data_IF_579027322819
#
_entry.id   IF_579027322819
#
_cell.length_a   1.000
_cell.length_b   1.000
_cell.length_c   1.000
_cell.angle_alpha   90.00
_cell.angle_beta   90.00
_cell.angle_gamma   90.00
#
_symmetry.space_group_name_H-M   'P 1'
#
loop_
_entity.id
_entity.type
_entity.pdbx_description
1 polymer ?
#
# COMPACT_ATOMS: atom_id res chain seq x y z
N UNK A 1 1.64 49.87 -28.43
CA UNK A 1 0.57 50.24 -28.41
C UNK A 1 -0.70 50.74 -28.02
N UNK A 2 -0.91 50.84 -26.68
CA UNK A 2 -2.11 51.38 -25.90
C UNK A 2 -1.45 53.33 -25.17
N UNK A 3 -2.03 54.08 -25.86
CA UNK A 3 -2.20 55.71 -25.82
C UNK A 3 -2.63 55.94 -24.42
N UNK A 4 -2.11 56.56 -23.32
CA UNK A 4 -2.91 57.18 -21.66
C UNK A 4 -2.67 58.62 -22.07
N UNK A 5 -3.66 59.33 -22.67
CA UNK A 5 -3.60 60.17 -22.80
C UNK A 5 -2.83 61.45 -21.12
N UNK A 6 -2.02 62.34 -21.38
CA UNK A 6 -1.05 63.38 -20.09
C UNK A 6 -2.06 64.60 -20.55
N UNK A 7 -3.10 64.80 -19.95
CA UNK A 7 -3.89 65.96 -19.51
C UNK A 7 -3.22 67.68 -19.25
N UNK A 8 -2.68 68.08 -20.20
CA UNK A 8 -2.10 69.44 -19.50
C UNK A 8 -2.95 70.49 -19.15
N UNK A 9 -3.44 70.43 -17.68
CA UNK A 9 -3.70 71.32 -17.11
C UNK A 9 -2.76 73.07 -17.08
N UNK A 10 -3.08 73.79 -17.85
CA UNK A 10 -2.56 74.86 -18.30
C UNK A 10 -2.06 75.63 -16.34
N UNK A 11 -1.05 75.53 -16.13
CA UNK A 11 -0.61 76.55 -14.84
C UNK A 11 -0.79 78.06 -15.33
N UNK A 12 -1.81 78.65 -15.17
CA UNK A 12 -2.26 80.03 -15.08
C UNK A 12 -0.53 80.70 -14.56
N UNK A 13 -0.19 81.77 -15.83
CA UNK A 13 1.11 82.46 -15.68
C UNK A 13 0.78 83.55 -14.19
N UNK A 14 0.73 83.45 -13.14
CA UNK A 14 0.71 84.55 -12.12
C UNK A 14 2.10 85.47 -11.91
N UNK A 15 1.58 86.81 -12.94
CA UNK A 15 2.86 87.35 -12.74
C UNK A 15 3.74 87.38 -11.39
N UNK A 16 4.52 87.61 -11.16
CA UNK A 16 5.46 88.14 -10.09
C UNK A 16 5.94 89.15 -10.00
N UNK A 17 4.87 90.43 -9.84
CA UNK A 17 5.43 91.70 -9.86
C UNK A 17 6.78 92.05 -8.82
N UNK A 18 8.11 91.83 -9.13
CA UNK A 18 8.96 91.79 -8.06
C UNK A 18 9.70 93.44 -7.53
N UNK A 19 9.29 93.46 -6.29
CA UNK A 19 10.09 94.28 -5.40
C UNK A 19 10.65 93.25 -4.60
N UNK A 20 11.76 92.84 -5.16
CA UNK A 20 12.96 92.58 -3.89
C UNK A 20 13.44 93.28 -3.35
N UNK A 21 13.16 93.10 -1.47
CA UNK A 21 13.25 93.62 -0.78
C UNK A 21 14.69 93.35 -0.07
N UNK A 22 15.84 94.15 -0.65
CA UNK A 22 17.34 93.99 -0.24
C UNK A 22 17.63 93.39 1.21
N UNK A 23 17.60 92.46 1.01
CA UNK A 23 18.08 91.40 2.29
C UNK A 23 19.56 91.72 2.45
N UNK A 24 19.64 92.36 3.84
CA UNK A 24 21.08 92.11 4.87
C UNK A 24 21.54 91.47 4.49
N UNK A 25 23.42 91.71 4.33
CA UNK A 25 24.23 90.62 4.60
C UNK A 25 24.52 89.27 5.26
N UNK A 26 23.42 89.75 6.37
CA UNK A 26 22.80 87.78 7.35
C UNK A 26 21.92 87.27 6.70
N UNK A 27 21.24 87.61 5.62
CA UNK A 27 19.81 86.86 4.97
C UNK A 27 20.79 85.91 4.11
N UNK A 28 21.34 86.42 2.74
CA UNK A 28 21.99 86.14 1.72
C UNK A 28 23.37 84.84 2.74
N UNK A 29 23.81 85.37 3.40
CA UNK A 29 24.61 84.09 4.41
C UNK A 29 23.88 82.89 4.78
N UNK A 30 22.06 83.09 5.45
CA UNK A 30 21.98 81.91 5.34
C UNK A 30 21.08 81.16 4.35
N UNK A 31 20.69 81.97 3.34
CA UNK A 31 19.67 81.42 2.50
C UNK A 31 21.22 80.49 1.54
N UNK A 32 22.84 80.45 1.36
CA UNK A 32 23.65 80.38 0.78
C UNK A 32 23.91 78.88 1.63
N UNK A 33 23.55 78.65 2.65
CA UNK A 33 23.86 78.05 3.79
C UNK A 33 22.92 76.57 3.40
N UNK A 34 21.77 76.83 3.45
CA UNK A 34 20.79 76.36 3.15
C UNK A 34 20.93 75.59 2.34
N UNK A 35 21.17 76.52 0.83
CA UNK A 35 21.40 75.51 -0.18
C UNK A 35 22.51 74.87 -0.19
N UNK A 36 23.59 75.12 0.35
CA UNK A 36 24.36 74.09 0.44
C UNK A 36 24.32 72.50 1.34
N UNK A 37 23.46 72.92 2.79
CA UNK A 37 23.16 71.73 3.00
C UNK A 37 22.02 70.84 2.11
N UNK A 38 21.29 71.76 1.14
CA UNK A 38 20.15 70.52 0.18
C UNK A 38 20.87 70.13 -0.34
N UNK A 39 21.98 71.03 -0.97
CA UNK A 39 23.36 69.93 -2.05
C UNK A 39 24.07 68.84 -1.43
N UNK A 40 24.56 69.00 -0.33
CA UNK A 40 25.37 68.31 0.44
C UNK A 40 23.98 67.22 1.27
N UNK A 41 23.03 67.32 0.45
CA UNK A 41 21.54 66.37 1.06
C UNK A 41 21.09 66.17 2.73
N UNK A 42 21.91 67.50 3.56
CA UNK A 42 21.90 67.32 4.72
C UNK A 42 20.54 68.44 4.89
N UNK A 43 19.42 67.88 6.16
CA UNK A 43 18.39 69.48 5.98
C UNK A 43 19.26 70.53 6.69
N UNK A 44 18.04 71.38 6.85
CA UNK A 44 18.19 73.01 7.38
C UNK A 44 17.09 72.85 8.18
N UNK A 45 16.92 73.77 9.44
CA UNK A 45 16.01 74.25 9.98
C UNK A 45 15.41 75.33 9.16
N UNK A 46 14.17 74.98 9.28
CA UNK A 46 13.27 76.12 8.44
C UNK A 46 13.21 77.58 9.24
N UNK A 47 13.22 77.67 10.75
CA UNK A 47 13.62 79.00 11.09
C UNK A 47 15.08 79.64 10.93
N UNK A 48 15.88 78.88 9.92
CA UNK A 48 17.40 79.42 10.32
C UNK A 48 17.15 79.85 8.58
N UNK A 49 16.22 79.88 7.80
CA UNK A 49 15.92 80.79 6.83
C UNK A 49 15.07 81.92 6.67
N UNK A 50 15.73 82.97 6.04
CA UNK A 50 14.57 84.16 6.00
C UNK A 50 13.43 84.10 5.67
N UNK A 51 12.92 84.72 6.05
CA UNK A 51 11.29 84.96 6.00
C UNK A 51 10.63 85.65 4.98
N UNK A 52 12.13 85.11 3.93
CA UNK A 52 11.68 86.54 3.00
C UNK A 52 10.94 84.99 1.37
N UNK A 53 10.80 85.22 0.33
CA UNK A 53 10.05 84.57 -0.73
C UNK A 53 10.88 83.43 -1.17
N UNK A 54 12.11 83.67 -1.42
CA UNK A 54 13.16 82.66 -1.49
C UNK A 54 13.22 81.68 -0.13
N UNK A 55 13.68 82.34 0.87
CA UNK A 55 13.50 81.64 1.69
C UNK A 55 11.98 80.39 2.44
N UNK A 56 10.96 80.78 1.79
CA UNK A 56 9.97 80.16 1.75
C UNK A 56 9.89 79.38 0.65
N UNK A 57 10.62 79.62 -0.47
CA UNK A 57 10.56 78.16 -1.92
C UNK A 57 11.33 77.14 -1.34
N UNK A 58 12.95 77.91 -0.36
CA UNK A 58 13.59 76.89 0.04
C UNK A 58 13.04 75.31 1.27
N UNK A 59 12.46 76.42 2.39
CA UNK A 59 11.61 75.79 3.08
C UNK A 59 11.07 74.53 2.02
N UNK A 60 10.04 74.94 1.60
CA UNK A 60 8.88 74.05 0.53
C UNK A 60 9.70 73.33 0.12
N UNK A 61 11.21 73.31 -0.49
CA UNK A 61 11.91 72.30 -1.40
C UNK A 61 12.48 71.33 -0.52
N UNK A 62 12.75 71.83 1.16
CA UNK A 62 12.99 70.82 2.11
C UNK A 62 11.51 70.11 3.04
N UNK A 63 10.80 70.57 2.61
CA UNK A 63 9.69 69.69 2.86
C UNK A 63 9.16 68.91 1.82
N UNK A 64 9.68 69.11 0.68
CA UNK A 64 9.31 68.14 -0.57
C UNK A 64 10.26 66.79 -0.48
N UNK A 65 11.58 67.66 -0.35
CA UNK A 65 12.92 66.42 0.02
C UNK A 65 12.90 66.05 0.64
N UNK A 66 12.18 66.27 2.10
CA UNK A 66 12.18 65.14 3.23
C UNK A 66 11.10 64.35 3.32
N UNK A 67 9.89 64.61 2.65
CA UNK A 67 8.80 63.63 2.32
C UNK A 67 9.57 62.67 0.87
N UNK A 68 10.30 63.12 -0.12
CA UNK A 68 10.80 61.99 -1.04
C UNK A 68 11.77 61.25 -0.37
N UNK A 69 12.89 61.86 1.25
CA UNK A 69 13.48 61.33 1.43
C UNK A 69 12.84 59.79 2.53
N UNK A 70 11.81 60.28 3.00
CA UNK A 70 10.98 59.67 3.79
C UNK A 70 10.37 58.43 2.97
N UNK A 71 9.61 58.69 1.81
CA UNK A 71 9.15 57.86 0.37
C UNK A 71 9.88 56.70 0.12
N UNK A 72 11.68 56.87 0.03
CA UNK A 72 12.43 56.25 0.07
C UNK A 72 12.99 54.95 0.90
N UNK A 73 12.99 55.58 2.09
CA UNK A 73 13.34 55.37 3.27
C UNK A 73 12.06 53.75 3.69
N UNK A 74 10.70 54.49 3.32
CA UNK A 74 9.47 53.55 3.83
C UNK A 74 9.57 52.81 2.48
N UNK A 75 10.01 52.74 1.58
CA UNK A 75 10.30 51.49 0.23
C UNK A 75 11.35 50.74 1.08
N UNK A 76 12.31 51.33 0.81
CA UNK A 76 13.56 50.28 1.21
C UNK A 76 12.86 49.10 2.62
N UNK A 77 12.39 50.02 3.80
CA UNK A 77 11.61 49.22 4.58
C UNK A 77 10.51 48.27 4.67
N UNK A 78 9.61 48.57 3.32
CA UNK A 78 9.08 47.93 3.28
C UNK A 78 9.18 46.28 2.29
N UNK A 79 10.18 46.89 1.48
CA UNK A 79 11.15 45.60 0.68
C UNK A 79 11.82 44.40 1.32
N UNK A 80 12.45 45.36 2.60
CA UNK A 80 13.28 44.36 3.55
C UNK A 80 11.97 43.24 4.10
N UNK A 81 11.09 44.26 4.77
CA UNK A 81 9.68 43.19 5.01
C UNK A 81 9.63 41.92 4.35
N UNK A 82 9.45 42.63 2.60
CA UNK A 82 9.24 41.94 2.29
C UNK A 82 10.00 40.24 1.85
N UNK A 83 11.43 40.65 1.91
CA UNK A 83 12.33 39.65 1.59
C UNK A 83 12.55 38.93 3.09
N UNK A 84 12.06 39.41 4.10
CA UNK A 84 11.94 38.35 5.32
C UNK A 84 10.72 37.28 5.23
N UNK A 85 9.37 38.08 4.99
CA UNK A 85 8.25 37.35 4.42
C UNK A 85 8.36 36.34 3.45
N UNK A 86 9.42 36.47 2.38
CA UNK A 86 10.01 35.14 1.28
C UNK A 86 10.41 34.84 1.83
N UNK A 87 11.61 34.83 3.42
CA UNK A 87 12.69 33.89 4.00
C UNK A 87 11.96 33.01 4.93
N UNK A 88 10.55 33.49 5.46
CA UNK A 88 9.51 32.32 6.64
C UNK A 88 9.47 31.57 5.48
N UNK A 89 8.68 31.94 4.37
CA UNK A 89 7.51 30.67 3.94
C UNK A 89 8.92 30.13 2.79
N UNK A 90 10.20 30.30 2.28
CA UNK A 90 11.07 28.89 1.97
C UNK A 90 11.83 28.64 3.11
N UNK A 91 11.32 29.31 4.52
CA UNK A 91 11.93 28.08 5.65
C UNK A 91 10.53 27.06 5.62
N UNK A 92 9.03 27.39 5.57
CA UNK A 92 8.28 26.31 5.74
C UNK A 92 8.55 25.19 4.63
N UNK A 93 8.71 25.68 2.73
CA UNK A 93 9.11 24.86 1.87
C UNK A 93 10.26 24.03 2.07
N UNK A 94 11.25 24.19 2.83
CA UNK A 94 12.15 23.69 3.25
C UNK A 94 11.90 22.44 4.20
N UNK A 95 10.96 22.35 5.34
CA UNK A 95 10.47 21.46 6.18
C UNK A 95 10.08 20.49 5.38
N UNK A 96 8.81 20.92 4.48
CA UNK A 96 7.92 20.35 3.84
C UNK A 96 8.65 18.98 2.52
N UNK A 97 10.20 19.90 2.25
CA UNK A 97 10.97 19.15 1.33
C UNK A 97 11.72 18.03 1.95
N UNK A 98 12.13 18.13 3.23
CA UNK A 98 12.73 17.64 4.03
C UNK A 98 11.54 16.17 4.43
N UNK A 99 10.47 16.58 4.53
CA UNK A 99 9.31 15.23 4.64
C UNK A 99 8.94 14.50 3.76
N UNK A 100 9.15 15.35 2.66
CA UNK A 100 9.02 14.63 1.21
C UNK A 100 10.02 13.62 0.99
N UNK A 101 11.16 14.21 1.50
CA UNK A 101 12.30 13.62 1.38
C UNK A 101 12.84 11.99 1.93
N UNK A 102 12.06 12.24 3.15
CA UNK A 102 11.92 11.39 4.64
C UNK A 102 11.09 10.20 3.97
N UNK A 103 9.98 10.38 3.45
CA UNK A 103 8.84 9.19 2.92
C UNK A 103 9.23 8.90 1.58
N UNK A 104 9.95 9.46 0.92
CA UNK A 104 10.61 9.12 -0.35
C UNK A 104 11.41 8.41 0.09
N UNK A 105 12.33 7.87 1.38
CA UNK A 105 12.92 7.20 0.96
C UNK A 105 12.51 6.05 2.14
N UNK A 106 11.46 6.35 2.92
CA UNK A 106 10.73 5.31 3.22
C UNK A 106 9.99 4.40 2.17
N UNK A 107 9.72 4.59 1.24
CA UNK A 107 8.93 4.13 0.55
C UNK A 107 9.85 2.97 -0.75
N UNK A 108 10.93 3.66 -0.63
CA UNK A 108 11.99 3.02 -1.45
C UNK A 108 12.74 1.80 -0.98
N UNK A 109 12.83 1.77 0.28
CA UNK A 109 12.82 0.51 1.38
C UNK A 109 11.97 -0.61 1.17
N UNK A 110 10.66 -0.27 1.32
CA UNK A 110 9.68 -1.07 0.73
C UNK A 110 9.14 -1.56 -0.40
N UNK A 111 9.75 -0.66 -1.35
CA UNK A 111 9.66 -1.28 -2.70
C UNK A 111 10.87 -2.62 -2.72
N UNK A 112 12.11 -2.23 -2.04
CA UNK A 112 13.23 -3.09 -2.16
C UNK A 112 12.51 -4.29 -1.18
N UNK A 113 11.84 -4.27 -0.33
CA UNK A 113 10.73 -5.62 0.37
C UNK A 113 10.01 -6.02 -0.46
N UNK A 114 8.81 -5.57 -0.77
CA UNK A 114 8.14 -5.62 -2.62
C UNK A 114 8.93 -6.92 -3.63
N UNK A 115 10.08 -5.90 -3.85
CA UNK A 115 10.61 -6.85 -4.83
C UNK A 115 11.41 -8.33 -4.29
N UNK A 116 11.99 -8.41 -3.12
CA UNK A 116 11.74 -9.39 -2.39
C UNK A 116 11.14 -10.67 -2.29
N UNK A 117 9.73 -9.96 -1.99
CA UNK A 117 8.37 -10.79 -1.75
C UNK A 117 8.28 -11.37 -3.26
N UNK A 118 8.10 -10.25 -4.28
CA UNK A 118 7.79 -10.95 -5.26
C UNK A 118 8.76 -12.08 -6.01
N UNK A 119 10.09 -11.67 -5.47
CA UNK A 119 10.17 -12.87 -6.04
C UNK A 119 10.69 -14.27 -5.36
N UNK A 120 10.16 -14.76 -4.27
CA UNK A 120 9.63 -15.64 -3.14
C UNK A 120 8.50 -16.25 -3.74
N UNK A 121 7.50 -15.28 -3.97
CA UNK A 121 6.08 -16.30 -4.68
C UNK A 121 6.43 -16.43 -5.85
N UNK A 122 7.41 -16.08 -6.68
CA UNK A 122 7.82 -16.66 -7.74
C UNK A 122 8.46 -17.75 -8.13
N UNK A 123 9.01 -17.94 -7.27
CA UNK A 123 10.14 -18.98 -6.69
C UNK A 123 9.32 -20.47 -6.28
N UNK A 124 8.02 -20.29 -5.44
CA UNK A 124 7.06 -20.76 -4.68
C UNK A 124 6.34 -21.52 -5.63
N UNK A 125 5.73 -20.15 -6.82
CA UNK A 125 4.93 -20.26 -8.03
C UNK A 125 5.47 -21.51 -8.78
N UNK A 126 6.70 -21.69 -9.45
CA UNK A 126 6.90 -22.59 -10.03
C UNK A 126 7.21 -23.65 -9.62
N UNK A 127 7.70 -23.79 -7.97
CA UNK A 127 7.92 -24.94 -7.19
C UNK A 127 6.37 -25.63 -7.27
N UNK A 128 5.44 -24.82 -7.04
CA UNK A 128 3.61 -25.05 -6.99
C UNK A 128 3.45 -26.03 -8.53
N UNK A 129 3.73 -25.48 -10.00
CA UNK A 129 3.65 -25.51 -11.12
C UNK A 129 4.67 -26.90 -11.12
N UNK A 130 5.61 -27.08 -10.90
CA UNK A 130 6.61 -28.76 -11.21
C UNK A 130 5.90 -29.49 -10.39
N UNK A 131 5.38 -29.42 -9.18
CA UNK A 131 4.70 -30.37 -8.29
C UNK A 131 3.65 -30.92 -9.09
N UNK A 132 2.53 -29.79 -9.61
CA UNK A 132 1.29 -30.00 -10.49
C UNK A 132 1.42 -30.77 -11.11
N UNK A 133 2.55 -30.52 -12.12
CA UNK A 133 2.92 -31.56 -13.23
C UNK A 133 3.30 -32.91 -12.96
N UNK A 134 4.09 -32.73 -12.23
CA UNK A 134 4.52 -34.47 -11.69
C UNK A 134 3.56 -35.13 -10.63
N UNK A 135 2.27 -34.56 -10.37
CA UNK A 135 0.98 -35.45 -9.72
C UNK A 135 0.57 -35.40 -11.35
N UNK A 136 0.13 -34.43 -11.99
CA UNK A 136 -0.36 -35.10 -13.24
C UNK A 136 -0.15 -36.17 -13.94
N UNK A 137 0.77 -36.52 -13.89
CA UNK A 137 1.92 -37.65 -14.73
C UNK A 137 1.59 -38.78 -13.68
N UNK A 138 1.62 -38.82 -12.31
CA UNK A 138 1.44 -39.62 -11.28
C UNK A 138 -0.44 -40.30 -11.89
N UNK A 139 -1.14 -39.46 -11.53
CA UNK A 139 -2.97 -39.52 -11.75
C UNK A 139 -3.04 -40.30 -13.50
N UNK A 140 -2.15 -40.10 -14.40
CA UNK A 140 -2.12 -40.63 -15.70
C UNK A 140 -1.69 -41.97 -15.37
N UNK A 141 -0.90 -42.58 -15.09
CA UNK A 141 -0.32 -43.72 -14.50
C UNK A 141 -1.40 -44.44 -13.51
N UNK A 142 -2.13 -43.49 -12.56
CA UNK A 142 -2.98 -44.42 -11.61
C UNK A 142 -4.44 -45.23 -12.51
N UNK A 143 -4.88 -43.43 -13.58
CA UNK A 143 -5.89 -44.05 -14.52
C UNK A 143 -5.67 -45.23 -15.55
N UNK A 144 -4.63 -45.45 -15.71
CA UNK A 144 -4.17 -46.71 -16.39
C UNK A 144 -4.03 -48.02 -15.75
N UNK A 145 -3.47 -47.71 -14.39
CA UNK A 145 -3.53 -49.08 -13.39
C UNK A 145 -5.13 -49.61 -13.02
N UNK A 146 -6.16 -48.20 -12.90
CA UNK A 146 -7.57 -48.61 -12.72
C UNK A 146 -8.02 -49.56 -13.98
N UNK A 147 -7.83 -48.93 -15.47
CA UNK A 147 -8.36 -49.61 -16.32
C UNK A 147 -7.83 -51.12 -16.39
N UNK A 148 -6.15 -51.38 -15.69
CA UNK A 148 -6.10 -52.57 -15.99
C UNK A 148 -6.60 -53.78 -14.74
N UNK A 149 -6.46 -52.97 -13.76
CA UNK A 149 -7.69 -53.71 -12.61
C UNK A 149 -9.14 -54.41 -12.86
N UNK A 150 -9.60 -53.17 -13.70
CA UNK A 150 -11.31 -53.17 -14.34
C UNK A 150 -11.22 -53.99 -15.42
N UNK A 151 -10.25 -54.51 -16.11
CA UNK A 151 -10.09 -55.99 -16.94
C UNK A 151 -9.58 -57.12 -16.11
N UNK A 152 -8.46 -56.88 -15.12
CA UNK A 152 -8.67 -58.13 -14.75
C UNK A 152 -9.53 -58.77 -13.89
N UNK A 153 -10.63 -57.89 -13.24
CA UNK A 153 -11.81 -57.95 -12.45
C UNK A 153 -12.84 -58.48 -13.41
N UNK A 154 -12.90 -58.15 -14.69
CA UNK A 154 -13.54 -58.42 -15.63
C UNK A 154 -13.39 -59.81 -15.93
N UNK A 155 -12.20 -60.46 -16.36
CA UNK A 155 -11.83 -61.42 -16.98
C UNK A 155 -11.62 -62.87 -15.55
N UNK A 156 -11.92 -61.97 -14.38
CA UNK A 156 -11.91 -63.03 -12.94
C UNK A 156 -13.20 -63.71 -13.14
N UNK A 157 -14.11 -63.01 -13.53
CA UNK A 157 -15.81 -62.64 -13.13
C UNK A 157 -16.05 -63.57 -14.09
N UNK A 158 -15.51 -63.91 -15.49
CA UNK A 158 -16.26 -64.72 -16.70
C UNK A 158 -15.54 -65.89 -16.65
N UNK A 159 -14.10 -65.90 -16.06
CA UNK A 159 -13.76 -67.38 -15.25
C UNK A 159 -14.55 -67.63 -14.48
N UNK A 160 -15.03 -67.44 -13.55
CA UNK A 160 -15.97 -67.82 -12.34
C UNK A 160 -16.98 -68.14 -13.20
N UNK A 161 -17.61 -67.65 -14.23
CA UNK A 161 -18.95 -68.25 -14.42
C UNK A 161 -18.89 -69.44 -15.04
N UNK A 162 -17.48 -69.58 -16.42
CA UNK A 162 -17.04 -70.77 -17.14
C UNK A 162 -17.08 -72.03 -15.96
N UNK A 163 -16.52 -71.31 -14.92
CA UNK A 163 -16.03 -72.69 -13.66
C UNK A 163 -17.86 -73.25 -13.17
N UNK A 164 -18.67 -72.22 -13.16
CA UNK A 164 -20.04 -72.41 -12.22
C UNK A 164 -20.77 -73.63 -13.43
N UNK A 165 -20.39 -72.83 -14.63
CA UNK A 165 -21.19 -73.57 -15.94
C UNK A 165 -20.75 -74.99 -16.04
N UNK A 166 -19.57 -75.51 -15.68
CA UNK A 166 -18.50 -77.05 -15.96
C UNK A 166 -19.41 -77.80 -14.74
N UNK A 167 -19.26 -76.79 -13.43
CA UNK A 167 -19.69 -77.40 -12.23
C UNK A 167 -21.26 -78.23 -12.58
N UNK A 168 -22.30 -77.41 -13.02
CA UNK A 168 -23.54 -77.79 -13.72
C UNK A 168 -23.43 -79.20 -14.23
N UNK A 169 -22.99 -78.90 -15.30
CA UNK A 169 -22.36 -80.05 -16.56
C UNK A 169 -21.96 -81.47 -15.48
N UNK A 170 -21.34 -81.17 -14.22
CA UNK A 170 -20.65 -82.03 -13.97
C UNK A 170 -21.79 -82.69 -12.76
N UNK A 171 -22.54 -82.36 -12.34
CA UNK A 171 -23.32 -82.27 -10.90
C UNK A 171 -24.70 -83.35 -12.28
N UNK A 172 -25.00 -82.90 -13.37
CA UNK A 172 -25.88 -83.16 -14.28
C UNK A 172 -25.38 -84.91 -14.40
N UNK A 173 -23.69 -84.57 -15.19
CA UNK A 173 -23.39 -86.33 -15.21
C UNK A 173 -23.27 -87.03 -14.60
N UNK A 174 -23.16 -86.46 -12.82
CA UNK A 174 -22.91 -87.55 -11.87
C UNK A 174 -24.47 -88.14 -11.37
N UNK A 175 -25.85 -87.24 -11.42
CA UNK A 175 -27.19 -87.55 -11.51
C UNK A 175 -27.60 -88.41 -12.14
N UNK A 176 -26.93 -88.90 -13.66
CA UNK A 176 -26.86 -89.59 -14.62
C UNK A 176 -26.24 -90.72 -14.70
N UNK A 177 -25.08 -91.01 -13.82
CA UNK A 177 -24.40 -91.81 -13.56
C UNK A 177 -25.10 -92.49 -12.33
N UNK A 178 -25.56 -91.92 -11.47
CA UNK A 178 -26.20 -92.14 -10.36
C UNK A 178 -27.76 -93.05 -10.80
N UNK A 179 -28.36 -92.79 -11.95
CA UNK A 179 -29.87 -93.37 -12.37
C UNK A 179 -29.17 -94.90 -12.68
N UNK A 180 -28.06 -94.55 -13.42
CA UNK A 180 -27.95 -95.78 -14.20
C UNK A 180 -26.95 -96.96 -13.40
N UNK A 181 -26.81 -96.76 -12.14
CA UNK A 181 -26.17 -97.45 -11.21
C UNK A 181 -27.36 -98.05 -10.47
N UNK A 182 -28.68 -97.14 -10.07
CA UNK A 182 -30.20 -97.66 -9.42
C UNK A 182 -30.58 -98.63 -10.42
N UNK A 183 -30.51 -98.05 -11.55
CA UNK A 183 -31.15 -99.26 -12.78
C UNK A 183 -29.95 -100.67 -12.93
N UNK A 184 -28.98 -100.32 -13.02
CA UNK A 184 -27.88 -101.62 -12.75
C UNK A 184 -28.16 -102.76 -11.63
N UNK A 185 -28.33 -102.15 -10.38
CA UNK A 185 -28.97 -102.49 -8.68
C UNK A 185 -30.33 -103.55 -8.85
N UNK A 186 -30.96 -102.81 -9.40
CA UNK A 186 -32.44 -103.29 -9.97
C UNK A 186 -31.77 -104.82 -10.56
N UNK A 187 -31.33 -104.62 -11.55
CA UNK A 187 -31.63 -105.93 -12.56
C UNK A 187 -30.46 -106.55 -12.03
N UNK A 188 -29.40 -106.39 -11.28
CA UNK A 188 -28.82 -107.12 -10.55
C UNK A 188 -29.64 -108.27 -9.10
N UNK A 189 -30.74 -107.42 -8.99
CA UNK A 189 -31.62 -107.55 -8.19
C UNK A 189 -32.39 -109.11 -8.49
N UNK A 190 -32.74 -108.38 -9.57
CA UNK A 190 -33.84 -109.59 -10.50
C UNK A 190 -33.18 -110.62 -10.96
N UNK A 191 -31.59 -110.51 -11.32
CA UNK A 191 -30.95 -111.78 -12.52
C UNK A 191 -31.44 -112.89 -10.63
N UNK A 192 -30.76 -112.09 -9.69
CA UNK A 192 -30.21 -113.06 -8.33
C UNK A 192 -31.71 -113.64 -7.94
N UNK A 193 -32.63 -113.06 -7.78
CA UNK A 193 -33.91 -113.81 -8.10
C UNK A 193 -34.20 -114.96 -8.74
N UNK A 194 -33.77 -114.80 -10.04
CA UNK A 194 -34.45 -115.41 -10.97
C UNK A 194 -33.41 -116.61 -11.49
N UNK A 195 -31.62 -116.44 -10.62
CA UNK A 195 -30.81 -117.18 -10.55
C UNK A 195 -31.21 -118.17 -8.93
N UNK A 196 -31.71 -117.38 -7.73
CA UNK A 196 -32.62 -117.94 -7.13
C UNK A 196 -33.18 -119.31 -7.56
N UNK A 197 -33.86 -118.39 -8.36
CA UNK A 197 -35.27 -119.64 -8.45
C UNK A 197 -35.07 -120.65 -9.46
N UNK A 198 -33.94 -120.34 -10.27
CA UNK A 198 -33.35 -121.61 -11.34
C UNK A 198 -32.57 -122.46 -10.15
N UNK A 199 -31.76 -122.11 -8.73
CA UNK A 199 -31.34 -123.24 -8.49
C UNK A 199 -32.14 -124.21 -7.90
N UNK A 200 -33.27 -123.36 -7.69
CA UNK A 200 -34.52 -124.09 -6.13
C UNK A 200 -34.97 -125.33 -7.61
N UNK A 201 -35.09 -124.92 -8.86
CA UNK A 201 -35.55 -125.79 -9.80
C UNK A 201 -34.40 -126.68 -10.21
N UNK A 202 -33.39 -126.44 -10.27
CA UNK A 202 -32.43 -127.38 -10.84
C UNK A 202 -32.25 -128.35 -9.60
N UNK A 203 -32.39 -127.77 -8.38
CA UNK A 203 -32.60 -129.18 -7.43
C UNK A 203 -33.65 -130.18 -6.90
N UNK A 204 -34.64 -129.29 -7.95
CA UNK A 204 -36.21 -130.41 -8.12
C UNK A 204 -36.29 -131.42 -9.47
N UNK A 205 -35.59 -130.89 -10.40
CA UNK A 205 -34.75 -132.18 -11.28
C UNK A 205 -34.11 -133.08 -11.05
N UNK A 206 -33.22 -133.02 -9.91
CA UNK A 206 -32.71 -134.47 -9.11
C UNK A 206 -30.91 -134.40 -10.06
N UNK A 207 -30.44 -135.53 -10.22
CA UNK A 207 -29.63 -135.62 -11.01
C UNK A 207 -29.30 -134.85 -12.73
N UNK A 208 -30.59 -134.74 -13.04
CA UNK A 208 -30.62 -133.90 -14.38
C UNK A 208 -30.19 -132.61 -14.21
N UNK A 209 -30.54 -132.31 -13.09
CA UNK A 209 -30.72 -130.56 -13.57
C UNK A 209 -29.44 -130.20 -12.24
N UNK A 210 -28.26 -131.13 -12.54
CA UNK A 210 -26.64 -131.15 -11.43
C UNK A 210 -25.91 -130.03 -12.24
N UNK A 211 -25.84 -129.72 -13.31
CA UNK A 211 -24.84 -128.81 -14.13
C UNK A 211 -26.16 -127.75 -14.30
N UNK A 212 -26.76 -127.23 -14.30
CA UNK A 212 -27.88 -126.46 -14.75
C UNK A 212 -27.68 -125.57 -12.92
N UNK A 213 -27.78 -126.31 -11.56
CA UNK A 213 -27.56 -125.66 -10.38
C UNK A 213 -26.30 -125.07 -10.13
N UNK A 214 -25.18 -125.53 -10.62
CA UNK A 214 -24.07 -125.11 -10.89
C UNK A 214 -23.87 -123.53 -11.70
N UNK A 215 -24.22 -123.41 -12.92
CA UNK A 215 -24.90 -122.18 -13.49
C UNK A 215 -25.56 -121.59 -13.07
N UNK A 216 -26.50 -121.60 -12.17
CA UNK A 216 -27.45 -120.95 -11.45
C UNK A 216 -27.09 -120.15 -10.22
N UNK A 217 -25.79 -121.16 -9.65
CA UNK A 217 -24.98 -120.50 -8.43
C UNK A 217 -24.50 -119.74 -8.67
N UNK A 218 -23.75 -119.93 -9.93
CA UNK A 218 -22.85 -118.94 -10.51
C UNK A 218 -23.00 -117.65 -10.77
N UNK A 219 -24.62 -117.19 -11.51
CA UNK A 219 -25.14 -116.29 -11.58
C UNK A 219 -25.86 -115.73 -10.66
N UNK A 220 -26.00 -116.16 -9.65
CA UNK A 220 -26.76 -115.68 -8.20
C UNK A 220 -25.05 -115.23 -7.46
N UNK A 221 -24.19 -115.99 -7.45
CA UNK A 221 -22.74 -115.60 -7.24
C UNK A 221 -22.47 -113.91 -7.76
N UNK A 222 -22.59 -113.67 -9.49
CA UNK A 222 -21.95 -112.81 -9.74
C UNK A 222 -23.66 -111.75 -9.85
N UNK A 223 -24.38 -112.03 -9.62
CA UNK A 223 -25.90 -111.06 -9.25
C UNK A 223 -25.11 -110.11 -8.22
N UNK A 224 -24.57 -111.10 -7.21
CA UNK A 224 -24.52 -110.68 -5.97
C UNK A 224 -23.16 -109.65 -5.36
N UNK A 225 -22.17 -110.43 -6.86
CA UNK A 225 -20.87 -109.17 -6.84
C UNK A 225 -20.88 -107.58 -7.69
N UNK A 226 -22.02 -108.20 -8.72
CA UNK A 226 -22.71 -106.90 -9.11
C UNK A 226 -23.47 -105.96 -8.26
N UNK A 227 -24.54 -106.14 -7.58
CA UNK A 227 -24.98 -105.53 -6.50
C UNK A 227 -23.95 -104.69 -5.36
N UNK A 228 -23.14 -105.57 -5.03
CA UNK A 228 -21.97 -104.94 -4.50
C UNK A 228 -21.25 -103.67 -5.00
N UNK A 229 -20.47 -103.93 -6.18
CA UNK A 229 -19.95 -103.01 -7.04
C UNK A 229 -21.00 -102.06 -7.18
N UNK A 230 -22.24 -101.90 -7.56
CA UNK A 230 -23.30 -101.29 -8.00
C UNK A 230 -23.44 -100.37 -6.12
N UNK A 231 -23.42 -100.62 -5.37
CA UNK A 231 -23.11 -100.37 -3.70
C UNK A 231 -22.15 -99.43 -4.01
N UNK A 232 -20.91 -99.89 -3.89
CA UNK A 232 -20.01 -98.91 -3.75
C UNK A 232 -19.87 -97.84 -4.74
N UNK A 233 -20.33 -98.05 -6.38
CA UNK A 233 -20.56 -96.92 -6.92
C UNK A 233 -21.43 -95.75 -6.62
N UNK A 234 -22.31 -95.91 -6.04
CA UNK A 234 -23.72 -95.24 -5.41
C UNK A 234 -22.37 -94.34 -4.27
N UNK A 235 -21.79 -94.84 -3.22
CA UNK A 235 -20.83 -94.04 -2.13
C UNK A 235 -20.31 -93.35 -2.81
N UNK A 236 -19.34 -93.75 -3.62
CA UNK A 236 -18.72 -93.00 -4.55
C UNK A 236 -19.44 -91.83 -4.78
N UNK A 237 -20.17 -91.93 -5.66
CA UNK A 237 -21.23 -90.65 -6.29
C UNK A 237 -21.63 -89.86 -5.35
N UNK A 238 -22.09 -90.19 -3.88
CA UNK A 238 -22.49 -89.41 -3.14
C UNK A 238 -21.72 -88.58 -2.70
N UNK A 239 -20.05 -88.95 -2.54
CA UNK A 239 -19.15 -88.38 -1.66
C UNK A 239 -18.88 -86.99 -3.03
N UNK A 240 -19.06 -87.79 -4.21
CA UNK A 240 -18.47 -86.90 -5.41
C UNK A 240 -18.85 -85.61 -5.52
N UNK A 241 -20.76 -85.72 -5.27
CA UNK A 241 -21.86 -84.56 -5.29
C UNK A 241 -21.80 -84.11 -3.69
N UNK A 242 -21.60 -84.68 -2.58
CA UNK A 242 -20.82 -83.77 -1.52
C UNK A 242 -20.03 -82.72 -1.85
N UNK A 243 -18.77 -83.05 -2.46
CA UNK A 243 -17.53 -82.75 -2.80
C UNK A 243 -18.06 -81.27 -3.95
N UNK A 244 -18.76 -81.53 -4.71
CA UNK A 244 -19.62 -80.90 -6.07
C UNK A 244 -20.16 -79.30 -5.06
N UNK A 245 -20.95 -79.92 -4.07
CA UNK A 245 -21.54 -78.47 -3.53
C UNK A 245 -20.99 -77.91 -2.71
N UNK A 246 -19.59 -78.47 -2.29
CA UNK A 246 -18.63 -77.68 -1.70
C UNK A 246 -18.00 -76.35 -2.94
N UNK A 247 -17.74 -77.02 -3.79
CA UNK A 247 -16.78 -76.01 -4.81
C UNK A 247 -17.87 -75.64 -5.20
N UNK A 248 -19.04 -75.36 -5.55
CA UNK A 248 -20.18 -74.49 -5.78
C UNK A 248 -20.16 -73.89 -5.20
N UNK A 249 -20.58 -73.78 -3.54
CA UNK A 249 -20.32 -72.69 -2.21
C UNK A 249 -18.89 -71.96 -2.24
N UNK A 250 -17.99 -72.30 -3.22
CA UNK A 250 -16.59 -71.33 -3.01
C UNK A 250 -16.41 -70.47 -3.85
N UNK A 251 -17.29 -70.98 -5.35
CA UNK A 251 -17.46 -70.60 -6.66
C UNK A 251 -18.33 -69.92 -6.33
N UNK A 252 -19.87 -69.72 -5.75
CA UNK A 252 -20.46 -68.35 -4.93
C UNK A 252 -19.76 -67.51 -4.35
N UNK A 253 -18.85 -68.00 -2.93
CA UNK A 253 -18.39 -66.67 -2.64
C UNK A 253 -17.14 -66.16 -3.63
N UNK A 254 -16.47 -66.88 -4.65
CA UNK A 254 -15.70 -66.25 -4.93
C UNK A 254 -16.39 -64.94 -6.13
N UNK A 255 -17.80 -65.34 -6.46
CA UNK A 255 -18.86 -64.16 -7.39
C UNK A 255 -18.81 -63.44 -6.37
N UNK A 256 -19.53 -63.20 -5.66
CA UNK A 256 -19.09 -62.11 -4.15
C UNK A 256 -17.83 -61.30 -4.33
N UNK A 257 -17.10 -62.19 -3.69
CA UNK A 257 -15.44 -61.28 -4.03
C UNK A 257 -15.69 -60.61 -5.32
N UNK A 258 -15.80 -61.18 -6.34
CA UNK A 258 -15.41 -60.55 -7.93
C UNK A 258 -16.35 -59.27 -7.97
N UNK A 259 -17.68 -59.02 -7.44
CA UNK A 259 -18.38 -58.06 -7.95
C UNK A 259 -18.28 -57.43 -6.69
N UNK A 260 -17.82 -57.40 -5.56
CA UNK A 260 -17.28 -56.38 -4.75
C UNK A 260 -15.74 -55.96 -5.13
N UNK A 261 -15.09 -56.42 -5.46
CA UNK A 261 -14.14 -56.17 -6.32
C UNK A 261 -14.22 -54.87 -6.76
N UNK A 262 -15.01 -55.18 -8.46
CA UNK A 262 -15.31 -54.64 -9.73
C UNK A 262 -15.71 -53.40 -9.03
N UNK A 263 -16.51 -53.58 -8.50
CA UNK A 263 -17.65 -52.06 -7.44
C UNK A 263 -16.23 -51.31 -6.58
N UNK A 264 -15.49 -51.44 -5.90
CA UNK A 264 -13.80 -51.07 -5.68
C UNK A 264 -13.27 -50.51 -6.50
N UNK A 265 -12.78 -50.99 -7.74
CA UNK A 265 -12.16 -50.47 -8.81
C UNK A 265 -13.12 -49.26 -9.17
N UNK A 266 -14.26 -49.60 -9.28
CA UNK A 266 -14.68 -48.47 -10.30
C UNK A 266 -15.21 -46.92 -8.92
N UNK A 267 -15.01 -47.49 -7.90
CA UNK A 267 -15.23 -46.22 -7.12
C UNK A 267 -14.01 -46.01 -6.83
N UNK A 268 -12.77 -46.64 -7.48
CA UNK A 268 -11.30 -45.86 -7.43
C UNK A 268 -11.07 -45.04 -8.79
N UNK A 269 -11.92 -45.54 -9.83
CA UNK A 269 -11.44 -44.70 -10.90
C UNK A 269 -12.35 -43.21 -11.09
N UNK A 270 -13.43 -43.19 -10.06
CA UNK A 270 -14.12 -42.01 -10.32
C UNK A 270 -13.39 -41.07 -9.57
N UNK A 271 -12.86 -41.60 -8.14
CA UNK A 271 -11.86 -40.65 -7.25
C UNK A 271 -10.79 -40.50 -7.83
N UNK A 272 -9.87 -40.86 -8.35
CA UNK A 272 -8.75 -40.95 -9.71
C UNK A 272 -8.89 -39.72 -10.60
N UNK A 273 -10.26 -39.56 -11.18
CA UNK A 273 -10.51 -38.09 -11.93
C UNK A 273 -11.15 -37.12 -11.68
N UNK A 274 -11.67 -37.27 -10.42
CA UNK A 274 -11.39 -35.96 -9.40
C UNK A 274 -10.96 -35.45 -9.38
N UNK A 275 -9.64 -36.43 -8.57
CA UNK A 275 -8.04 -35.73 -8.01
C UNK A 275 -7.19 -35.49 -9.50
N UNK A 276 -7.55 -35.69 -10.46
CA UNK A 276 -6.88 -35.38 -12.04
C UNK A 276 -7.44 -33.83 -12.35
N UNK A 277 -8.74 -33.78 -12.58
CA UNK A 277 -9.40 -32.55 -12.54
C UNK A 277 -9.01 -31.59 -11.57
N UNK A 278 -8.87 -31.64 -9.80
CA UNK A 278 -8.39 -30.97 -9.11
C UNK A 278 -6.78 -30.76 -9.45
N UNK A 279 -5.97 -31.61 -9.88
CA UNK A 279 -4.49 -30.66 -10.25
C UNK A 279 -4.21 -30.36 -11.12
N UNK A 280 -5.46 -30.30 -12.79
CA UNK A 280 -5.48 -29.74 -13.84
C UNK A 280 -5.77 -27.96 -13.21
N UNK A 281 -6.83 -27.87 -12.61
CA UNK A 281 -6.93 -26.44 -11.95
C UNK A 281 -5.78 -25.55 -11.12
N UNK A 282 -5.49 -26.53 -10.26
CA UNK A 282 -4.28 -26.00 -9.67
C UNK A 282 -2.70 -25.42 -10.88
N UNK A 283 -2.93 -26.46 -11.44
CA UNK A 283 -1.95 -26.05 -12.71
C UNK A 283 -2.33 -24.48 -13.34
N UNK A 284 -3.96 -24.76 -13.68
CA UNK A 284 -4.42 -23.27 -13.93
C UNK A 284 -4.39 -22.03 -13.53
N UNK A 285 -4.69 -22.32 -12.21
CA UNK A 285 -4.15 -21.48 -11.19
C UNK A 285 -3.09 -20.93 -11.04
N UNK A 286 -1.91 -21.44 -11.04
CA UNK A 286 -0.25 -21.42 -11.35
C UNK A 286 0.18 -20.73 -11.95
N UNK A 287 -0.35 -21.24 -13.75
CA UNK A 287 -0.04 -20.47 -14.65
C UNK A 287 -0.84 -18.61 -15.01
N UNK A 288 -2.16 -18.70 -14.43
CA UNK A 288 -2.66 -17.51 -13.59
C UNK A 288 -1.85 -16.43 -12.55
N UNK A 289 -1.19 -16.97 -11.54
CA UNK A 289 0.00 -16.45 -11.01
C UNK A 289 0.78 -16.23 -11.08
N UNK A 290 1.72 -16.69 -11.72
CA UNK A 290 2.87 -16.92 -12.77
C UNK A 290 2.32 -14.91 -13.61
N UNK A 291 1.41 -14.68 -14.17
CA UNK A 291 1.10 -14.09 -14.72
C UNK A 291 0.68 -12.52 -14.05
N UNK A 292 0.40 -13.22 -13.00
CA UNK A 292 0.20 -11.61 -11.55
C UNK A 292 1.25 -11.13 -11.06
N UNK A 293 2.30 -12.40 -11.00
CA UNK A 293 3.74 -11.64 -10.47
C UNK A 293 4.75 -10.86 -11.70
N UNK A 294 4.24 -11.27 -12.97
CA UNK A 294 4.89 -10.40 -14.16
C UNK A 294 4.34 -8.88 -14.04
N UNK A 295 3.00 -9.10 -13.69
CA UNK A 295 2.53 -7.59 -13.75
C UNK A 295 2.63 -7.20 -12.48
N UNK A 296 2.70 -7.83 -11.35
CA UNK A 296 3.48 -6.97 -10.28
C UNK A 296 4.75 -6.43 -10.51
N UNK A 297 5.71 -7.30 -10.69
CA UNK A 297 7.37 -6.84 -10.73
C UNK A 297 7.31 -5.62 -11.37
N UNK A 298 6.45 -5.70 -13.18
CA UNK A 298 6.38 -4.40 -13.41
C UNK A 298 5.65 -3.12 -12.78
N UNK A 299 4.85 -3.18 -12.30
CA UNK A 299 3.70 -2.55 -11.37
C UNK A 299 5.20 -1.79 -10.22
N UNK A 300 6.05 -2.37 -9.94
CA UNK A 300 7.19 -2.46 -8.65
C UNK A 300 7.95 -1.33 -9.53
N UNK A 301 8.51 -2.00 -10.82
CA UNK A 301 9.04 -1.46 -11.23
C UNK A 301 9.32 0.08 -12.04
N UNK A 302 8.02 0.70 -12.11
CA UNK A 302 7.43 2.20 -12.38
C UNK A 302 7.39 2.68 -11.32
N UNK A 303 6.71 2.26 -9.84
CA UNK A 303 6.61 2.74 -8.72
C UNK A 303 8.13 3.02 -8.36
N UNK A 304 9.18 1.99 -8.20
CA UNK A 304 10.50 2.54 -8.51
C UNK A 304 11.38 3.37 -8.95
N UNK A 305 10.83 3.61 -10.32
CA UNK A 305 11.33 4.69 -11.31
C UNK A 305 10.50 6.23 -10.89
N UNK A 306 9.13 6.57 -10.59
CA UNK A 306 8.39 7.54 -9.73
C UNK A 306 8.87 7.80 -8.50
N UNK A 307 9.39 6.55 -7.52
CA UNK A 307 9.86 7.28 -6.79
C UNK A 307 11.31 7.81 -6.54
N UNK A 308 12.40 7.43 -7.61
CA UNK A 308 13.89 8.18 -7.90
C UNK A 308 13.06 9.00 -8.56
N UNK A 309 12.38 9.55 -9.28
CA UNK A 309 11.75 11.18 -9.99
C UNK A 309 11.32 11.83 -8.61
N UNK A 310 10.74 11.69 -7.94
CA UNK A 310 10.51 12.42 -6.84
C UNK A 310 12.02 12.87 -6.06
N UNK A 311 12.53 11.59 -5.89
CA UNK A 311 14.01 11.91 -4.78
C UNK A 311 14.21 13.05 -5.47
N UNK A 312 14.99 13.02 -6.64
CA UNK A 312 15.74 13.82 -7.38
C UNK A 312 14.87 15.42 -7.45
N UNK A 313 13.55 15.23 -7.63
CA UNK A 313 12.77 16.92 -7.40
C UNK A 313 12.78 17.47 -6.56
N UNK A 314 13.01 16.48 -5.06
CA UNK A 314 13.12 17.08 -3.48
C UNK A 314 14.39 17.42 -3.51
N UNK A 315 15.49 16.68 -4.07
CA UNK A 315 17.00 17.32 -4.04
C UNK A 315 16.83 18.46 -5.25
N UNK A 316 16.74 18.71 -6.07
CA UNK A 316 16.59 19.62 -7.01
C UNK A 316 16.01 21.13 -6.28
N UNK A 317 14.93 20.52 -5.84
CA UNK A 317 13.98 22.12 -5.42
C UNK A 317 15.07 22.13 -3.80
N UNK A 318 15.17 21.45 -2.92
CA UNK A 318 16.46 21.99 -2.10
C UNK A 318 17.56 23.03 -2.40
N UNK A 319 18.09 22.69 -3.62
CA UNK A 319 19.31 23.30 -4.43
C UNK A 319 18.65 24.61 -4.55
N UNK A 320 17.46 25.12 -5.03
CA UNK A 320 16.10 26.19 -5.34
C UNK A 320 16.60 27.08 -4.67
N UNK A 321 16.00 26.12 -3.08
CA UNK A 321 15.83 27.03 -2.08
C UNK A 321 17.18 27.50 -1.45
N UNK A 322 18.31 26.92 -1.47
CA UNK A 322 18.97 27.39 -0.95
C UNK A 322 19.68 28.52 -1.74
N UNK A 323 19.60 28.32 -3.02
CA UNK A 323 19.92 29.77 -4.06
C UNK A 323 18.78 30.90 -3.72
N UNK A 324 17.24 30.64 -3.31
CA UNK A 324 16.74 31.80 -2.77
C UNK A 324 16.94 32.46 -1.43
N UNK A 325 16.84 31.69 -0.26
CA UNK A 325 17.62 32.22 0.87
C UNK A 325 19.05 33.07 0.83
N UNK A 326 19.62 32.60 -0.13
CA UNK A 326 21.10 33.18 -0.26
C UNK A 326 20.50 34.76 -0.85
N UNK A 327 19.85 34.87 -1.50
CA UNK A 327 18.53 36.14 -2.53
C UNK A 327 18.09 36.86 -1.58
N UNK A 328 17.51 36.44 -0.83
CA UNK A 328 16.84 37.11 0.09
C UNK A 328 17.69 37.59 1.48
N UNK A 329 18.95 36.86 2.36
CA UNK A 329 19.44 37.17 3.06
C UNK A 329 20.78 38.66 2.16
N UNK A 330 20.74 38.37 1.26
CA UNK A 330 21.55 39.74 0.20
C UNK A 330 20.54 40.99 0.18
N UNK A 331 19.59 40.41 -0.11
CA UNK A 331 18.09 41.74 -0.26
C UNK A 331 18.37 42.08 1.04
N UNK A 332 17.84 41.85 2.36
CA UNK A 332 17.66 42.01 3.86
C UNK A 332 18.85 42.97 4.26
N UNK A 333 20.83 42.50 4.10
CA UNK A 333 21.87 43.02 4.18
C UNK A 333 22.09 44.22 3.73
N UNK A 334 21.56 44.83 2.60
CA UNK A 334 20.99 45.28 1.98
C UNK A 334 20.46 46.58 2.38
N UNK A 335 18.84 46.29 2.72
CA UNK A 335 18.20 47.39 3.03
C UNK A 335 18.81 47.81 4.41
N UNK A 336 19.20 46.80 5.03
CA UNK A 336 19.88 46.90 6.36
C UNK A 336 20.79 48.08 6.19
N UNK A 337 21.49 48.13 5.53
CA UNK A 337 22.78 48.66 5.31
C UNK A 337 22.00 50.27 4.80
N UNK A 338 20.89 50.69 3.85
CA UNK A 338 20.68 51.44 2.96
C UNK A 338 19.60 51.99 4.66
N UNK A 339 19.09 51.61 5.34
CA UNK A 339 19.00 51.71 6.61
C UNK A 339 19.27 52.22 7.75
N UNK A 340 20.47 51.88 7.63
CA UNK A 340 21.31 52.49 8.76
C UNK A 340 21.72 53.97 9.22
N UNK A 341 21.16 54.37 8.07
CA UNK A 341 21.56 56.35 8.14
C UNK A 341 20.03 57.31 8.76
N UNK A 342 20.25 57.61 9.78
CA UNK A 342 19.10 58.00 10.26
C UNK A 342 19.03 59.76 10.25
N UNK A 343 19.58 60.08 9.37
CA UNK A 343 20.08 61.30 9.23
C UNK A 343 18.70 62.18 8.34
N UNK A 344 18.36 62.98 9.17
CA UNK A 344 17.16 64.29 8.60
C UNK A 344 15.84 63.88 8.64
N UNK A 345 15.55 62.83 9.20
CA UNK A 345 14.11 61.97 9.31
C UNK A 345 13.38 61.76 10.86
N UNK A 346 12.40 62.77 10.92
CA UNK A 346 11.43 63.03 11.49
C UNK A 346 11.11 61.56 12.15
N UNK A 347 11.19 60.51 13.21
CA UNK A 347 10.24 59.75 13.09
C UNK A 347 10.83 58.45 12.54
N UNK A 348 12.00 58.51 12.16
CA UNK A 348 12.90 57.55 11.29
C UNK A 348 12.70 56.56 11.95
N UNK A 349 12.49 56.04 13.20
CA UNK A 349 12.23 54.59 13.77
C UNK A 349 11.00 53.87 13.42
N UNK A 350 9.89 54.82 13.21
CA UNK A 350 8.48 54.75 12.86
C UNK A 350 8.52 53.75 11.20
N UNK A 351 9.52 55.11 10.55
CA UNK A 351 9.45 54.54 9.38
C UNK A 351 10.37 53.43 9.01
N UNK A 352 11.44 53.11 9.76
CA UNK A 352 12.52 52.00 9.49
C UNK A 352 11.03 50.13 10.40
N UNK A 353 10.32 50.63 11.23
CA UNK A 353 9.57 49.80 11.83
C UNK A 353 9.67 48.06 10.94
N UNK A 354 8.70 48.65 9.96
CA UNK A 354 8.10 47.45 9.00
C UNK A 354 9.62 46.49 8.98
N UNK A 355 10.58 46.78 8.44
CA UNK A 355 12.03 46.02 8.54
C UNK A 355 11.97 45.55 9.09
N UNK A 356 12.25 46.14 10.59
CA UNK A 356 12.66 45.41 12.23
C UNK A 356 12.02 44.46 12.27
N UNK A 357 10.63 44.37 12.73
CA UNK A 357 9.47 43.40 12.60
C UNK A 357 9.67 42.50 12.11
N UNK A 358 9.91 42.92 10.54
CA UNK A 358 9.72 41.28 9.73
C UNK A 358 11.48 40.88 9.90
N UNK A 359 12.11 41.49 10.37
CA UNK A 359 13.56 40.27 11.13
C UNK A 359 12.92 39.37 12.03
N UNK A 360 12.26 40.39 13.34
CA UNK A 360 11.93 39.91 14.46
C UNK A 360 11.10 38.67 13.89
N UNK A 361 10.20 38.58 13.22
CA UNK A 361 8.84 37.51 12.45
C UNK A 361 9.37 36.45 12.16
N UNK A 362 10.58 36.64 11.03
CA UNK A 362 11.46 35.69 10.59
C UNK A 362 12.22 35.03 11.68
N UNK A 363 12.95 35.50 12.59
CA UNK A 363 13.22 35.05 13.61
C UNK A 363 12.63 34.28 14.83
N UNK A 364 11.45 34.28 14.77
CA UNK A 364 10.31 33.78 15.77
C UNK A 364 10.30 32.49 14.42
N UNK A 365 10.06 32.60 13.40
CA UNK A 365 9.42 31.70 12.44
C UNK A 365 10.59 30.36 12.41
N UNK A 366 11.50 30.63 12.31
CA UNK A 366 12.65 29.66 12.29
C UNK A 366 13.07 29.20 13.34
N UNK A 367 12.26 29.55 14.83
CA UNK A 367 12.05 28.74 16.25
C UNK A 367 11.03 28.02 15.87
N UNK A 368 9.73 28.28 15.54
CA UNK A 368 8.83 27.59 15.16
C UNK A 368 8.82 26.17 14.01
N UNK A 369 9.93 26.39 13.24
CA UNK A 369 9.97 25.50 11.97
C UNK A 369 11.43 24.49 12.81
N UNK A 370 11.86 24.89 14.40
CA UNK A 370 12.68 24.07 15.35
C UNK A 370 13.93 24.32 14.13
N UNK A 371 14.62 25.01 13.08
CA UNK A 371 15.84 25.43 12.97
C UNK A 371 16.67 26.06 13.80
N UNK A 372 16.13 26.84 14.83
CA UNK A 372 16.80 27.67 15.93
C UNK A 372 16.17 26.84 17.33
N UNK A 373 16.97 27.20 18.24
CA UNK A 373 16.55 26.92 19.43
C UNK A 373 15.15 27.91 19.93
N UNK A 374 14.75 27.53 21.53
CA UNK A 374 13.79 28.56 21.68
C UNK A 374 14.75 29.43 23.09
N UNK A 375 15.01 30.24 22.10
CA UNK A 375 16.09 31.64 23.52
C UNK A 375 15.06 32.39 23.82
N UNK A 376 14.34 32.51 25.09
CA UNK A 376 13.72 33.40 25.19
C UNK A 376 13.92 34.65 25.05
N UNK A 377 15.30 35.44 24.57
CA UNK A 377 15.78 36.36 24.07
C UNK A 377 15.17 36.91 22.75
N UNK A 378 15.17 35.59 21.79
CA UNK A 378 13.97 36.11 20.57
C UNK A 378 12.75 36.18 20.74
N UNK A 379 12.12 36.05 21.74
CA UNK A 379 11.04 36.96 22.05
C UNK A 379 11.22 38.77 22.39
N UNK A 380 12.32 38.96 22.45
CA UNK A 380 12.18 40.45 22.49
C UNK A 380 12.63 41.36 20.98
N UNK A 381 11.74 42.27 20.47
CA UNK A 381 12.40 42.99 19.45
C UNK A 381 13.10 43.51 19.75
N UNK A 382 14.42 43.54 19.15
CA UNK A 382 15.43 44.14 18.93
C UNK A 382 15.81 45.56 19.21
N UNK A 383 16.18 46.75 19.51
CA UNK A 383 16.32 47.82 19.82
C UNK A 383 14.82 48.59 19.96
N UNK A 384 14.74 49.49 21.02
CA UNK A 384 13.78 50.02 21.75
C UNK A 384 13.51 51.56 21.25
N UNK A 385 13.81 51.94 20.44
CA UNK A 385 14.12 53.17 19.66
C UNK A 385 12.66 53.40 18.82
N UNK A 386 11.96 52.70 18.29
CA UNK A 386 10.37 52.89 17.76
C UNK A 386 9.52 53.26 19.12
N UNK A 387 9.81 52.18 20.37
CA UNK A 387 8.67 52.68 21.60
C UNK A 387 9.14 54.09 21.60
N UNK A 388 10.63 54.49 21.93
CA UNK A 388 10.81 55.47 23.08
C UNK A 388 10.38 56.63 22.01
N UNK A 389 10.54 56.67 20.83
CA UNK A 389 10.01 57.48 19.82
C UNK A 389 7.98 58.05 19.87
N UNK A 390 7.90 56.45 20.27
CA UNK A 390 5.88 56.43 20.42
C UNK A 390 5.79 57.20 21.56
N UNK A 391 6.75 56.93 22.36
CA UNK A 391 6.26 57.72 24.21
C UNK A 391 6.40 58.69 24.56
N UNK A 392 7.12 59.49 23.58
CA UNK A 392 7.41 60.75 23.68
C UNK A 392 6.23 61.76 22.89
N UNK A 393 5.40 61.07 22.27
CA UNK A 393 3.93 61.12 21.57
C UNK A 393 2.63 61.09 22.12
N UNK A 394 2.61 60.97 23.14
CA UNK A 394 1.25 61.00 23.95
C UNK A 394 0.82 61.77 24.65
N UNK A 395 1.86 63.16 24.71
CA UNK A 395 1.44 64.24 25.33
C UNK A 395 0.79 65.14 23.83
N UNK A 396 0.86 64.58 22.75
CA UNK A 396 0.36 65.39 21.42
C UNK A 396 -1.73 64.61 21.22
N UNK A 397 -2.42 65.73 21.21
CA UNK A 397 -3.43 65.41 21.47
C UNK A 397 -3.65 64.81 19.81
N UNK A 398 -3.30 65.06 18.53
CA UNK A 398 -3.19 64.69 17.30
C UNK A 398 -2.84 63.26 17.09
N UNK A 399 -2.08 62.98 17.87
CA UNK A 399 -1.08 61.91 17.64
C UNK A 399 -1.37 60.43 18.81
N UNK A 400 -1.98 60.70 20.17
CA UNK A 400 -2.41 60.17 21.27
C UNK A 400 -2.73 58.87 21.04
N UNK A 401 -3.91 58.82 20.39
CA UNK A 401 -5.00 57.82 20.11
C UNK A 401 -3.84 56.46 19.20
N UNK A 402 -3.67 56.86 18.40
CA UNK A 402 -2.36 56.44 17.20
C UNK A 402 -0.74 55.72 18.30
N UNK A 403 -0.57 56.64 19.36
CA UNK A 403 0.68 56.84 20.19
C UNK A 403 0.00 54.83 21.02
N UNK A 404 -0.89 55.42 21.74
CA UNK A 404 -1.81 54.41 22.62
C UNK A 404 -2.33 53.20 22.02
N UNK A 405 -2.54 52.98 21.05
CA UNK A 405 -3.02 51.77 20.27
C UNK A 405 -1.59 51.05 19.63
N UNK A 406 -0.34 51.86 19.32
CA UNK A 406 0.92 51.16 18.96
C UNK A 406 1.55 50.24 20.27
N UNK A 407 1.22 51.14 21.26
CA UNK A 407 2.20 50.70 23.01
C UNK A 407 0.89 49.19 23.34
N UNK A 408 0.03 49.29 22.76
CA UNK A 408 -0.90 48.38 23.47
C UNK A 408 -0.51 46.29 22.50
N UNK A 409 -0.56 47.24 21.03
CA UNK A 409 0.05 46.29 19.75
C UNK A 409 1.23 45.81 20.17
N UNK A 410 1.73 46.25 20.63
CA UNK A 410 3.53 45.75 20.71
C UNK A 410 3.97 45.48 22.26
N UNK A 411 2.89 45.36 23.53
CA UNK A 411 3.12 45.07 24.49
C UNK A 411 2.34 43.15 23.96
N UNK A 412 1.32 43.15 23.15
CA UNK A 412 0.63 42.09 22.37
C UNK A 412 1.66 41.16 22.00
N UNK A 413 1.91 42.06 21.22
CA UNK A 413 3.18 40.94 20.18
C UNK A 413 4.46 40.27 20.97
N UNK A 414 4.77 41.06 22.10
CA UNK A 414 5.89 40.55 23.10
C UNK A 414 5.57 39.91 24.18
N UNK A 415 4.15 39.69 24.42
CA UNK A 415 3.60 38.67 25.15
C UNK A 415 3.32 37.24 24.49
N UNK A 416 2.66 37.39 23.65
CA UNK A 416 2.73 36.39 22.67
C UNK A 416 3.68 35.74 21.70
N UNK A 417 4.92 36.07 21.83
CA UNK A 417 5.75 35.66 21.01
C UNK A 417 6.69 34.87 22.36
N UNK A 418 6.75 35.92 23.68
CA UNK A 418 7.35 35.30 24.73
C UNK A 418 5.92 33.44 24.87
N UNK A 419 5.18 33.68 25.17
CA UNK A 419 4.13 32.48 24.92
C UNK A 419 4.59 31.80 24.22
N UNK A 420 4.83 31.71 22.56
CA UNK A 420 5.51 31.13 21.75
C UNK A 420 6.75 30.40 22.22
N UNK A 421 7.63 31.47 22.28
CA UNK A 421 9.00 30.82 23.00
C UNK A 421 8.97 29.89 23.82
N UNK A 422 8.29 29.71 25.03
CA UNK A 422 8.00 29.20 26.74
C UNK A 422 7.40 27.72 25.87
N UNK A 423 6.37 27.61 24.96
CA UNK A 423 5.63 26.67 24.27
C UNK A 423 6.55 25.72 23.47
N UNK A 424 7.35 26.15 22.83
CA UNK A 424 7.91 25.62 21.93
C UNK A 424 8.98 25.27 22.67
N UNK A 425 10.09 25.65 23.76
CA UNK A 425 10.76 25.08 25.00
C UNK A 425 10.34 24.05 25.26
N UNK A 426 8.93 23.57 25.77
CA UNK A 426 8.51 22.59 25.69
C UNK A 426 7.79 21.32 25.00
N UNK A 427 8.02 21.74 23.45
CA UNK A 427 7.62 20.97 22.70
C UNK A 427 6.61 21.03 22.72
N UNK A 428 5.39 21.88 23.10
CA UNK A 428 4.22 22.40 22.43
C UNK A 428 3.47 23.28 21.26
N UNK A 429 3.65 22.73 20.21
CA UNK A 429 3.08 23.16 18.82
C UNK A 429 1.74 23.40 19.10
N UNK A 430 0.95 23.22 19.52
CA UNK A 430 -0.79 23.54 19.61
C UNK A 430 -0.41 24.74 20.40
N UNK A 431 0.12 25.58 21.48
CA UNK A 431 0.01 26.27 21.99
C UNK A 431 0.90 27.85 21.09
N UNK A 432 2.13 26.56 20.70
CA UNK A 432 3.21 27.82 20.20
C UNK A 432 2.38 28.50 18.32
N UNK A 433 1.58 27.56 18.07
CA UNK A 433 1.91 28.00 16.62
C UNK A 433 0.44 29.58 16.40
N UNK A 434 0.06 28.62 17.24
CA UNK A 434 -1.72 30.15 17.24
C UNK A 434 -1.06 31.50 18.05
N UNK A 435 0.17 31.24 18.88
CA UNK A 435 0.72 32.45 19.91
C UNK A 435 1.51 33.41 18.64
N UNK A 436 2.49 32.20 17.62
CA UNK A 436 3.21 32.96 16.45
C UNK A 436 1.73 33.62 15.70
N UNK A 437 0.89 32.99 15.76
CA UNK A 437 -0.20 33.88 14.35
C UNK A 437 -0.36 35.40 15.39
N UNK A 438 -0.49 35.45 16.68
CA UNK A 438 -1.54 36.02 17.09
C UNK A 438 0.10 37.15 17.35
N UNK A 439 0.92 37.06 17.76
CA UNK A 439 2.50 37.59 17.55
C UNK A 439 1.87 38.91 16.18
N UNK A 440 1.75 37.66 14.78
CA UNK A 440 2.14 38.45 13.48
C UNK A 440 0.56 39.23 13.51
N UNK A 441 -0.43 38.98 14.16
CA UNK A 441 -0.96 40.43 13.81
C UNK A 441 -0.93 41.34 14.97
N UNK A 442 -0.51 41.55 15.96
CA UNK A 442 -0.17 42.26 16.77
C UNK A 442 0.99 43.32 16.03
N UNK A 443 2.28 42.72 15.49
CA UNK A 443 2.74 43.36 14.63
C UNK A 443 2.69 43.86 13.09
N UNK A 444 1.06 43.54 12.90
CA UNK A 444 0.83 44.25 11.74
C UNK A 444 -0.43 45.76 12.12
N UNK A 445 -1.06 45.32 13.72
CA UNK A 445 -1.25 46.71 14.33
C UNK A 445 -0.36 47.40 14.57
N UNK A 446 0.76 46.98 14.98
CA UNK A 446 2.02 48.30 15.12
C UNK A 446 2.31 48.91 14.08
N UNK A 447 2.42 48.39 12.68
CA UNK A 447 2.46 49.29 11.26
C UNK A 447 1.99 49.64 11.03
N UNK A 448 0.25 49.77 11.52
CA UNK A 448 -0.87 50.34 11.01
C UNK A 448 -0.61 51.62 11.95
N UNK A 449 -0.37 51.32 13.13
CA UNK A 449 -0.19 52.66 14.06
C UNK A 449 0.42 53.49 13.99
N UNK A 450 1.93 52.57 13.35
CA UNK A 450 2.78 53.60 13.06
C UNK A 450 2.62 54.51 12.14
N UNK A 451 2.18 54.11 10.75
CA UNK A 451 1.78 54.55 9.63
C UNK A 451 0.26 55.82 10.02
N UNK A 452 -0.13 56.13 10.72
CA UNK A 452 -0.81 57.05 11.32
C UNK A 452 -0.41 57.84 11.90
N UNK A 453 0.47 57.72 12.71
CA UNK A 453 1.37 58.32 14.04
C UNK A 453 2.14 59.26 12.74
N UNK A 454 2.76 58.84 11.42
CA UNK A 454 4.05 59.13 10.61
C UNK A 454 2.67 60.28 9.53
N UNK A 455 1.49 59.73 9.24
CA UNK A 455 0.46 60.66 8.38
C UNK A 455 0.40 61.79 9.39
N UNK A 456 0.41 62.21 10.55
CA UNK A 456 -0.17 63.45 11.94
C UNK A 456 1.12 64.35 11.71
N UNK A 457 2.38 64.01 11.37
CA UNK A 457 3.67 64.52 10.89
C UNK A 457 3.89 65.10 9.90
#
# INVERSE_FOLDING_TARGET
MLSLKLGRTAASSASVSSEIPTAGPSDDARLIAAIQRLANRAGFDETAVPGNAVGAALSDLERVRRNDLRAERANVAAVAREASEGAINIGWTTYDVGEVAQSTQTIASAIEEMGASIAEVAETSEAAGSSAAEARQAMTACMSDVGNARSAMDAIRDRTHQIDERLQLLQNAIAEIGTMAGTIATISSQTNLLALNATIEAARAGEAGRGFSVVAAEVKSLSGQTARSTEQIRTWLNTLQGEMSQIARAVEESRGAVSTGSSVVDSLGTRVESAAERIARTSEMNAALAAAITQQSSATAEISSSVQSIAAKAAKTRTEIEAITKRLVKAETLAQTALADSSGLDLYELVRLPADLGLWKRGLATILLGAAPADPAAAILRGRAARQAVEGLISDPARRNAAEAFLKAEATAHAEAERMVKALAQNNWDVGTPAYQAANVAMKDMITAAARIIETA
#
